data_IF_148150556564
#
_entry.id   IF_148150556564
#
_cell.length_a   1.000
_cell.length_b   1.000
_cell.length_c   1.000
_cell.angle_alpha   90.00
_cell.angle_beta   90.00
_cell.angle_gamma   90.00
#
_symmetry.space_group_name_H-M   'P 1'
#
loop_
_entity.id
_entity.type
_entity.pdbx_description
1 polymer ?
#
# COMPACT_ATOMS: atom_id res chain seq x y z
N UNK A 1 0.26 13.82 22.75
CA UNK A 1 -0.26 13.05 21.63
C UNK A 1 0.56 13.49 20.69
N UNK A 2 1.43 12.28 20.74
CA UNK A 2 2.64 12.14 19.23
C UNK A 2 1.64 11.86 18.07
N UNK A 3 1.47 13.14 17.24
CA UNK A 3 0.65 12.79 16.37
C UNK A 3 1.78 11.69 15.56
N UNK A 4 1.05 10.65 15.10
CA UNK A 4 2.02 9.77 13.90
C UNK A 4 2.08 10.60 12.53
N UNK A 5 3.29 11.29 12.42
CA UNK A 5 4.11 12.09 11.36
C UNK A 5 3.04 11.33 10.36
N UNK A 6 2.02 12.32 10.04
CA UNK A 6 1.43 12.12 9.06
C UNK A 6 1.95 11.55 7.28
N UNK A 7 1.92 10.53 7.34
CA UNK A 7 2.40 9.83 5.86
C UNK A 7 2.13 10.57 4.54
N UNK A 8 2.70 11.35 4.15
CA UNK A 8 2.65 12.26 2.81
C UNK A 8 3.37 11.58 1.83
N UNK A 9 3.46 11.15 0.46
CA UNK A 9 4.28 11.24 -0.46
C UNK A 9 4.05 12.07 -1.61
N UNK A 10 4.70 12.98 -1.00
CA UNK A 10 4.62 14.09 -2.41
C UNK A 10 5.48 13.92 -3.34
N UNK A 11 6.34 13.12 -3.54
CA UNK A 11 7.26 12.89 -5.01
C UNK A 11 6.50 11.86 -5.82
N UNK A 12 5.63 10.44 -5.08
CA UNK A 12 5.26 9.71 -5.66
C UNK A 12 3.47 10.20 -6.40
N UNK A 13 3.07 11.44 -5.38
CA UNK A 13 2.08 12.06 -6.27
C UNK A 13 2.32 13.25 -7.41
N UNK A 14 3.36 13.18 -7.38
CA UNK A 14 4.04 13.86 -8.73
C UNK A 14 4.22 13.06 -9.98
N UNK A 15 5.13 11.73 -9.72
CA UNK A 15 5.09 10.58 -10.64
C UNK A 15 3.80 10.28 -10.88
N UNK A 16 3.10 10.03 -9.98
CA UNK A 16 1.42 9.56 -10.96
C UNK A 16 1.34 10.71 -12.15
N UNK A 17 0.59 12.16 -11.66
CA UNK A 17 1.00 13.00 -12.34
C UNK A 17 1.70 12.94 -13.67
N UNK A 18 2.87 12.83 -13.73
CA UNK A 18 3.66 12.46 -14.56
C UNK A 18 3.67 11.45 -15.80
N UNK A 19 3.03 10.76 -15.18
CA UNK A 19 2.71 9.32 -15.61
C UNK A 19 1.64 9.38 -16.41
N UNK A 20 0.41 10.29 -15.83
CA UNK A 20 -0.98 10.47 -16.01
C UNK A 20 -0.55 11.23 -17.51
N UNK A 21 0.05 12.16 -17.47
CA UNK A 21 0.18 13.11 -18.33
C UNK A 21 0.97 12.65 -19.81
N UNK A 22 2.09 12.01 -19.31
CA UNK A 22 2.55 11.48 -20.57
C UNK A 22 3.24 9.88 -20.10
N UNK A 23 2.87 8.79 -20.69
CA UNK A 23 2.77 7.37 -19.99
C UNK A 23 3.94 7.50 -21.21
N UNK A 24 5.03 7.73 -20.63
CA UNK A 24 6.52 7.49 -21.10
C UNK A 24 6.73 6.41 -20.31
N UNK A 25 8.01 5.37 -20.79
CA UNK A 25 8.62 4.55 -20.46
C UNK A 25 9.11 4.74 -19.26
N UNK A 26 10.25 5.98 -19.46
CA UNK A 26 10.72 6.61 -18.50
C UNK A 26 9.73 7.24 -17.32
N UNK A 27 8.78 7.96 -17.53
CA UNK A 27 7.87 8.14 -16.07
C UNK A 27 6.86 7.25 -15.48
N UNK A 28 6.67 5.78 -16.83
CA UNK A 28 6.43 4.68 -16.05
C UNK A 28 7.55 4.33 -14.98
N UNK A 29 8.50 4.17 -15.30
CA UNK A 29 9.63 3.51 -14.21
C UNK A 29 9.83 4.36 -13.09
N UNK A 30 9.71 5.55 -13.56
CA UNK A 30 9.88 6.75 -12.09
C UNK A 30 8.88 6.20 -11.80
N UNK A 31 7.46 6.62 -12.11
CA UNK A 31 6.68 6.28 -10.91
C UNK A 31 6.75 4.53 -10.34
N UNK A 32 7.34 3.73 -10.66
CA UNK A 32 7.50 2.55 -10.12
C UNK A 32 7.79 2.47 -9.40
N UNK A 33 9.29 2.94 -9.13
CA UNK A 33 10.26 3.36 -8.14
C UNK A 33 10.02 4.29 -7.32
N UNK A 34 9.32 5.26 -7.35
CA UNK A 34 8.62 6.15 -6.43
C UNK A 34 7.70 5.20 -5.43
N UNK A 35 6.88 4.65 -6.17
CA UNK A 35 5.80 4.04 -5.41
C UNK A 35 6.57 2.66 -4.37
N UNK A 36 7.86 2.08 -5.26
CA UNK A 36 8.33 0.93 -4.35
C UNK A 36 9.52 1.59 -3.19
N UNK A 37 9.69 3.20 -3.06
CA UNK A 37 10.18 4.28 -1.50
C UNK A 37 9.42 4.22 -0.97
N UNK A 38 7.78 4.67 -1.79
CA UNK A 38 6.81 5.24 -0.98
C UNK A 38 6.34 4.70 0.29
N UNK A 39 5.77 5.35 0.70
CA UNK A 39 5.50 4.70 2.46
C UNK A 39 3.86 4.75 2.00
N UNK A 40 3.09 3.32 2.03
CA UNK A 40 1.56 3.62 1.50
C UNK A 40 0.87 3.36 3.28
N UNK A 41 -0.46 4.03 3.25
CA UNK A 41 -0.93 3.73 4.28
C UNK A 41 -2.15 2.67 3.22
N UNK A 42 -2.52 1.69 4.53
CA UNK A 42 -3.50 0.30 3.74
C UNK A 42 -4.58 0.45 5.23
N UNK A 43 -5.75 0.32 5.14
CA UNK A 43 -6.42 -0.20 5.84
C UNK A 43 -6.80 -1.14 6.51
N UNK A 44 -6.43 -1.85 7.51
CA UNK A 44 -7.09 -3.35 8.30
C UNK A 44 -7.88 -2.79 9.18
N UNK A 45 -8.41 -4.12 9.36
CA UNK A 45 -9.08 -4.49 10.39
C UNK A 45 -8.78 -5.40 11.65
N UNK A 46 -8.57 -5.04 12.65
CA UNK A 46 -8.14 -5.52 13.86
C UNK A 46 -9.27 -6.24 14.80
N UNK A 47 -9.25 -7.60 15.55
CA UNK A 47 -10.12 -8.16 15.87
C UNK A 47 -9.92 -7.54 17.49
N UNK A 48 -8.73 -6.77 17.72
CA UNK A 48 -8.24 -6.28 18.82
C UNK A 48 -7.34 -5.15 18.41
N UNK A 49 -7.58 -4.31 19.54
CA UNK A 49 -6.97 -2.81 18.89
C UNK A 49 -5.54 -2.86 19.35
N UNK A 50 -4.54 -2.57 19.37
CA UNK A 50 -3.44 -2.67 19.23
C UNK A 50 -2.94 -1.80 20.80
N UNK A 51 -2.13 -1.92 21.47
CA UNK A 51 -2.16 -1.70 22.92
C UNK A 51 -1.14 -0.79 22.55
N UNK A 52 -0.83 0.74 23.02
CA UNK A 52 0.38 0.81 22.95
C UNK A 52 1.14 1.31 24.36
N UNK A 53 2.31 -0.12 24.20
CA UNK A 53 3.16 -0.47 25.48
C UNK A 53 4.04 1.32 25.59
N UNK A 54 3.68 2.37 26.85
CA UNK A 54 4.36 2.88 27.14
C UNK A 54 5.67 2.64 27.56
N UNK A 55 6.30 1.44 27.85
CA UNK A 55 7.50 1.25 28.52
C UNK A 55 8.29 0.51 27.38
N UNK A 56 7.86 -0.01 26.04
CA UNK A 56 8.75 -0.03 25.10
C UNK A 56 8.84 1.22 23.97
N UNK A 57 8.22 2.08 24.16
CA UNK A 57 7.51 2.79 23.49
C UNK A 57 7.29 2.09 22.11
N UNK A 58 6.83 1.36 21.96
CA UNK A 58 6.31 0.63 20.84
C UNK A 58 4.72 0.16 21.12
N UNK A 59 4.49 -0.17 19.81
CA UNK A 59 2.80 -1.08 19.42
C UNK A 59 3.25 -1.90 19.83
N UNK A 60 2.59 -2.91 20.80
CA UNK A 60 2.33 -4.18 21.07
C UNK A 60 1.31 -4.78 20.23
N UNK A 61 1.29 -5.13 19.48
CA UNK A 61 0.19 -6.17 19.14
C UNK A 61 0.10 -7.65 20.20
N UNK A 62 -0.99 -8.11 20.77
CA UNK A 62 -1.44 -8.94 20.92
C UNK A 62 -0.90 -10.72 20.31
N UNK A 63 -0.37 -11.14 20.45
CA UNK A 63 -0.27 -12.43 19.87
C UNK A 63 -1.44 -12.96 18.91
N UNK A 64 -2.65 -13.16 19.31
CA UNK A 64 -4.10 -13.58 19.03
C UNK A 64 -4.19 -12.64 18.30
N UNK A 65 -4.06 -11.60 18.01
CA UNK A 65 -4.69 -10.33 17.05
C UNK A 65 -4.55 -10.60 15.79
N UNK A 66 -5.79 -11.10 15.20
CA UNK A 66 -6.03 -11.23 13.72
C UNK A 66 -6.16 -10.08 13.01
N UNK A 67 -5.19 -9.69 11.97
CA UNK A 67 -5.41 -8.64 10.99
C UNK A 67 -5.89 -8.83 9.78
N UNK A 68 -6.98 -8.06 9.50
CA UNK A 68 -7.67 -8.57 8.40
C UNK A 68 -7.29 -7.43 7.46
N UNK A 69 -6.88 -7.40 6.43
CA UNK A 69 -6.35 -6.56 5.27
C UNK A 69 -7.99 -6.26 4.70
N UNK A 70 -8.30 -5.16 4.43
CA UNK A 70 -9.34 -4.52 3.43
C UNK A 70 -9.06 -4.71 2.02
N UNK A 71 -10.06 -4.93 1.58
CA UNK A 71 -10.12 -5.29 0.15
C UNK A 71 -11.35 -4.97 -0.37
N UNK A 72 -11.18 -4.17 -1.75
CA UNK A 72 -12.07 -3.09 -2.40
C UNK A 72 -12.23 -4.40 -3.73
N UNK A 73 -13.60 -4.26 -3.54
CA UNK A 73 -13.91 -5.13 -5.46
C UNK A 73 -13.89 -4.21 -6.33
N UNK A 74 -13.20 -4.31 -7.29
CA UNK A 74 -13.81 -3.55 -8.66
C UNK A 74 -14.46 -4.04 -9.39
N UNK A 75 -14.88 -2.59 -10.62
CA UNK A 75 -15.93 -3.18 -11.27
C UNK A 75 -16.05 -4.50 -12.06
N UNK A 76 -14.88 -4.71 -12.54
CA UNK A 76 -14.62 -6.08 -13.71
C UNK A 76 -14.95 -7.25 -11.93
N UNK A 77 -14.77 -7.24 -11.21
CA UNK A 77 -15.09 -8.56 -10.00
C UNK A 77 -14.11 -8.74 -9.11
N UNK A 78 -12.93 -8.65 -9.60
CA UNK A 78 -11.63 -8.96 -9.05
C UNK A 78 -11.63 -8.22 -7.70
N UNK A 79 -10.75 -8.78 -6.71
CA UNK A 79 -10.18 -8.13 -5.77
C UNK A 79 -8.57 -7.27 -5.71
N UNK A 80 -8.96 -6.32 -5.18
CA UNK A 80 -7.98 -5.19 -5.07
C UNK A 80 -7.62 -4.67 -3.53
N UNK A 81 -6.28 -4.28 -3.39
CA UNK A 81 -5.47 -3.58 -1.93
C UNK A 81 -5.82 -1.90 -2.36
N UNK A 82 -6.90 -1.32 -1.48
CA UNK A 82 -6.62 -0.21 -1.28
C UNK A 82 -5.75 0.28 -0.46
N UNK A 83 -4.77 1.57 -1.46
CA UNK A 83 -3.62 1.75 -0.26
C UNK A 83 -3.54 3.36 -0.79
N UNK A 84 -3.00 4.58 0.33
CA UNK A 84 -3.01 5.24 0.38
C UNK A 84 -2.11 6.02 0.29
N UNK A 85 -1.63 7.19 -0.20
CA UNK A 85 -0.79 8.15 0.04
C UNK A 85 -0.48 8.76 0.64
N UNK A 86 -1.83 9.40 1.78
CA UNK A 86 -1.97 10.06 2.73
C UNK A 86 -3.10 10.06 2.83
N UNK A 87 -2.99 10.03 4.79
CA UNK A 87 -4.58 9.79 5.76
C UNK A 87 -5.50 10.90 4.83
N UNK A 88 -5.41 11.82 4.10
CA UNK A 88 -6.91 12.02 3.78
C UNK A 88 -7.08 11.42 2.94
N UNK A 89 -6.22 10.75 1.90
CA UNK A 89 -6.75 10.25 1.01
C UNK A 89 -7.38 8.90 1.45
N UNK A 90 -7.23 8.31 2.53
CA UNK A 90 -7.69 7.16 3.23
C UNK A 90 -9.19 7.40 3.36
N UNK A 91 -9.14 8.85 4.39
CA UNK A 91 -10.41 9.40 4.55
C UNK A 91 -11.51 9.65 3.85
N UNK A 92 -10.88 9.83 2.29
CA UNK A 92 -12.32 10.39 1.49
C UNK A 92 -12.51 8.90 1.05
N UNK A 93 -11.55 7.67 1.16
CA UNK A 93 -12.13 6.47 0.77
C UNK A 93 -13.37 5.72 1.82
N UNK A 94 -14.30 5.89 1.90
CA UNK A 94 -15.52 5.82 3.03
C UNK A 94 -15.38 4.03 3.81
N UNK A 95 -14.28 4.28 3.57
CA UNK A 95 -13.31 3.34 4.31
C UNK A 95 -14.30 2.94 6.17
N UNK A 96 -14.36 2.21 6.60
CA UNK A 96 -15.27 2.17 8.01
C UNK A 96 -14.14 2.96 9.10
N UNK A 97 -14.90 4.07 9.92
CA UNK A 97 -14.41 5.05 10.69
C UNK A 97 -13.42 4.11 11.74
N UNK A 98 -13.62 2.96 11.98
CA UNK A 98 -12.66 2.47 13.18
C UNK A 98 -11.61 1.21 12.75
N UNK A 99 -11.66 1.99 11.83
CA UNK A 99 -10.32 0.66 11.17
C UNK A 99 -8.88 1.31 11.65
N UNK A 100 -7.89 0.65 11.85
CA UNK A 100 -6.57 0.75 11.81
C UNK A 100 -6.02 1.30 10.59
N UNK A 101 -5.08 1.94 10.17
CA UNK A 101 -4.15 2.34 9.15
C UNK A 101 -2.84 1.57 9.55
N UNK A 102 -2.24 0.90 8.74
CA UNK A 102 -0.73 0.26 8.79
C UNK A 102 0.06 1.08 7.54
N UNK A 103 0.95 1.56 7.48
CA UNK A 103 2.10 1.77 7.10
C UNK A 103 2.98 0.48 6.44
N UNK A 104 2.82 0.30 5.05
CA UNK A 104 3.55 -0.83 4.69
C UNK A 104 4.34 -0.38 3.01
N UNK A 105 4.85 -0.97 2.87
CA UNK A 105 5.75 -0.76 1.87
C UNK A 105 5.69 -1.49 0.54
N UNK A 106 6.15 -1.37 -0.87
CA UNK A 106 5.75 -2.30 -1.85
C UNK A 106 6.14 -3.54 -1.55
N UNK A 107 7.39 -4.32 -1.04
CA UNK A 107 7.68 -5.58 -0.50
C UNK A 107 7.03 -6.14 0.58
N UNK A 108 5.96 -5.35 1.66
CA UNK A 108 4.99 -5.88 2.33
C UNK A 108 3.71 -6.34 1.47
N UNK A 109 3.16 -5.35 0.25
CA UNK A 109 2.27 -5.64 -0.91
C UNK A 109 2.82 -6.52 -1.52
N UNK A 110 3.75 -6.26 -1.96
CA UNK A 110 4.61 -7.53 -2.62
C UNK A 110 4.38 -8.96 -2.22
N UNK A 111 4.26 -9.38 -0.91
CA UNK A 111 4.48 -10.17 0.23
C UNK A 111 3.22 -10.88 0.25
N UNK A 112 2.39 -10.06 0.95
CA UNK A 112 1.43 -10.22 0.78
C UNK A 112 0.09 -11.12 -0.79
N UNK A 113 0.30 -9.95 -1.69
CA UNK A 113 -0.17 -10.31 -2.83
C UNK A 113 0.28 -11.62 -3.67
N UNK A 114 1.75 -11.86 -3.33
CA UNK A 114 2.20 -13.14 -3.91
C UNK A 114 2.02 -14.41 -3.38
N UNK A 115 1.54 -14.45 -1.66
CA UNK A 115 1.04 -15.01 -1.03
C UNK A 115 -0.21 -16.40 -2.38
N UNK A 116 0.26 -17.52 -1.78
CA UNK A 116 -0.87 -18.45 -2.62
C UNK A 116 -2.29 -18.80 -2.53
N UNK A 117 -2.37 -17.84 -1.15
CA UNK A 117 -3.83 -18.03 -0.66
C UNK A 117 -4.50 -16.67 -1.05
N UNK A 118 -3.81 -15.54 -1.35
CA UNK A 118 -4.62 -14.57 -1.10
C UNK A 118 -6.02 -14.36 -2.50
N UNK A 119 -5.67 -14.96 -3.80
CA UNK A 119 -6.53 -14.79 -4.50
C UNK A 119 -7.01 -13.42 -5.23
N UNK A 120 -6.06 -12.39 -4.75
CA UNK A 120 -6.27 -10.97 -5.10
C UNK A 120 -5.82 -10.35 -6.63
N UNK A 121 -6.27 -9.89 -7.29
CA UNK A 121 -5.60 -9.13 -8.37
C UNK A 121 -4.28 -7.88 -8.48
N UNK A 122 -4.51 -7.51 -7.70
CA UNK A 122 -3.29 -6.50 -7.29
C UNK A 122 -3.73 -5.33 -5.93
N UNK A 123 -3.17 -4.23 -6.14
CA UNK A 123 -3.50 -3.18 -5.01
C UNK A 123 -3.94 -1.44 -5.79
N UNK A 124 -4.78 -1.12 -5.53
CA UNK A 124 -5.43 0.34 -6.22
C UNK A 124 -4.52 1.78 -5.02
N UNK A 125 -3.69 2.57 -5.60
CA UNK A 125 -3.08 3.68 -4.99
C UNK A 125 -4.60 4.50 -5.26
N UNK A 126 -4.63 4.95 -3.85
CA UNK A 126 -5.83 6.27 -3.96
C UNK A 126 -6.92 6.35 -4.88
N UNK A 127 -7.59 5.23 -5.15
CA UNK A 127 -8.89 4.64 -5.64
C UNK A 127 -9.56 5.67 -5.99
N UNK A 128 -10.27 6.37 -5.05
CA UNK A 128 -10.95 7.90 -5.23
C UNK A 128 -10.25 9.18 -5.75
N UNK A 129 -9.00 9.18 -5.75
CA UNK A 129 -8.24 10.61 -6.58
C UNK A 129 -7.48 10.22 -7.86
N UNK A 130 -6.35 9.13 -7.48
CA UNK A 130 -5.53 9.15 -8.74
C UNK A 130 -5.46 7.83 -9.39
N UNK A 131 -7.01 6.98 -8.61
CA UNK A 131 -6.82 5.32 -9.16
C UNK A 131 -5.73 4.89 -9.96
N UNK A 132 -4.36 4.84 -9.58
CA UNK A 132 -3.46 3.72 -9.90
C UNK A 132 -3.58 2.03 -9.67
N UNK A 133 -3.58 1.61 -10.74
CA UNK A 133 -3.70 0.17 -10.19
C UNK A 133 -2.88 -0.83 -10.65
N UNK A 134 -1.92 -1.45 -9.60
CA UNK A 134 -1.01 -2.29 -9.80
C UNK A 134 -1.79 -4.22 -9.95
N UNK A 135 -1.69 -4.42 -10.55
CA UNK A 135 -1.40 -6.18 -10.89
C UNK A 135 -0.53 -6.88 -10.21
N UNK A 136 -1.34 -8.19 -9.45
CA UNK A 136 -0.06 -9.14 -9.04
C UNK A 136 1.27 -9.56 -10.13
N UNK A 137 0.61 -9.42 -11.20
CA UNK A 137 1.61 -9.74 -12.36
C UNK A 137 2.65 -8.26 -12.38
N UNK A 138 2.71 -7.47 -12.35
CA UNK A 138 2.80 -6.42 -12.85
C UNK A 138 4.11 -6.30 -10.86
N UNK A 139 3.70 -6.35 -9.91
CA UNK A 139 4.14 -6.47 -8.90
C UNK A 139 4.96 -7.59 -8.20
N UNK A 140 4.95 -8.58 -9.10
CA UNK A 140 6.01 -9.72 -9.63
C UNK A 140 6.91 -9.74 -9.89
N UNK A 141 6.78 -9.16 -11.44
CA UNK A 141 7.63 -8.94 -12.03
C UNK A 141 9.14 -7.89 -11.54
N UNK A 142 8.20 -6.68 -10.97
CA UNK A 142 8.71 -5.63 -10.26
C UNK A 142 9.84 -6.27 -9.55
N UNK A 143 9.43 -7.10 -8.38
CA UNK A 143 9.76 -7.63 -6.97
C UNK A 143 11.23 -8.53 -7.70
N UNK A 144 10.89 -9.53 -9.14
CA UNK A 144 12.11 -10.11 -9.77
C UNK A 144 13.10 -9.44 -10.21
N UNK A 145 12.88 -8.30 -11.02
CA UNK A 145 13.59 -7.12 -11.34
C UNK A 145 14.53 -6.86 -10.64
N UNK A 146 13.73 -6.07 -9.35
CA UNK A 146 14.79 -5.69 -7.78
C UNK A 146 15.80 -6.49 -7.54
N UNK A 147 15.07 -7.66 -7.28
CA UNK A 147 16.20 -9.15 -6.77
C UNK A 147 17.31 -9.46 -7.26
N UNK A 148 16.90 -9.45 -8.88
CA UNK A 148 17.74 -9.56 -10.14
C UNK A 148 19.08 -8.75 -9.98
N UNK A 149 18.63 -7.35 -9.61
CA UNK A 149 19.80 -6.31 -9.41
C UNK A 149 20.46 -6.57 -8.29
N UNK A 150 19.80 -6.58 -7.08
CA UNK A 150 20.84 -6.94 -6.10
C UNK A 150 21.44 -8.11 -5.99
N UNK A 151 21.14 -8.82 -6.62
CA UNK A 151 22.13 -10.35 -6.81
C UNK A 151 23.52 -9.92 -7.46
N UNK A 152 23.27 -9.38 -8.58
CA UNK A 152 24.33 -8.82 -9.27
C UNK A 152 25.47 -7.79 -8.88
N UNK A 153 25.27 -7.64 -7.45
CA UNK A 153 26.61 -7.03 -6.60
C UNK A 153 27.25 -7.65 -6.06
#
# INVERSE_FOLDING_TARGET
MEQAKPVRNPELKKAIQNAKKDPGMENSVRLLNEVVRAKLLIPVSMDKDPEYDKALEEVVLEKDTRISFELIKATNGDLYYPVFTDGEEMLRCDIEKDQHSMIVNFDDLAAILLMPQSGIAGFTINPMSDNVCFTTEMVASMKRDMENESEAE
#
